data_IF_963112882261
#
_entry.id   IF_963112882261
#
_cell.length_a   1.000
_cell.length_b   1.000
_cell.length_c   1.000
_cell.angle_alpha   90.00
_cell.angle_beta   90.00
_cell.angle_gamma   90.00
#
_symmetry.space_group_name_H-M   'P 1'
#
loop_
_entity.id
_entity.type
_entity.pdbx_description
1 polymer ?
#
# COMPACT_ATOMS: atom_id res chain seq x y z
N UNK A 1 -17.12 29.99 14.01
CA UNK A 1 -16.10 30.04 12.84
C UNK A 1 -15.25 27.85 12.83
N UNK A 2 -16.27 27.23 12.09
CA UNK A 2 -16.22 25.93 11.55
C UNK A 2 -14.90 25.49 11.34
N UNK A 3 -14.08 24.70 12.61
CA UNK A 3 -13.08 24.28 12.42
C UNK A 3 -12.86 23.07 11.62
N UNK A 4 -13.03 23.13 10.48
CA UNK A 4 -12.10 22.08 9.59
C UNK A 4 -10.43 21.12 10.16
N UNK A 5 -10.96 20.33 10.90
CA UNK A 5 -9.95 19.70 11.49
C UNK A 5 -9.48 19.26 10.19
N UNK A 6 -8.32 19.53 9.71
CA UNK A 6 -7.37 19.15 8.32
C UNK A 6 -6.71 17.76 9.69
N UNK A 7 -7.14 16.70 8.94
CA UNK A 7 -6.36 15.89 9.61
C UNK A 7 -4.94 15.81 9.09
N UNK A 8 -4.51 16.16 10.60
CA UNK A 8 -2.53 16.71 10.39
C UNK A 8 -2.24 14.69 10.26
N UNK A 9 -2.55 13.81 10.09
CA UNK A 9 -2.33 12.57 9.84
C UNK A 9 -3.30 12.00 8.26
N UNK A 10 -2.14 11.80 7.06
CA UNK A 10 -2.35 11.27 6.44
C UNK A 10 -2.12 10.02 6.38
N UNK A 11 -3.15 8.83 6.51
CA UNK A 11 -2.40 7.09 6.14
C UNK A 11 -2.62 6.98 4.56
N UNK A 12 -1.39 6.41 3.71
CA UNK A 12 -1.49 6.47 2.48
C UNK A 12 -1.16 4.51 2.02
N UNK A 13 -2.05 3.97 1.15
CA UNK A 13 -1.68 2.71 0.77
C UNK A 13 -1.32 2.61 -0.63
N UNK A 14 -0.22 1.84 -0.74
CA UNK A 14 0.32 1.22 -1.83
C UNK A 14 0.37 0.32 -2.15
N UNK A 15 0.69 -0.27 -3.31
CA UNK A 15 1.19 -1.49 -4.38
C UNK A 15 1.86 -2.31 -3.08
N UNK A 16 1.65 -3.43 -2.85
CA UNK A 16 2.69 -4.52 -2.82
C UNK A 16 2.67 -5.05 -1.20
N UNK A 17 4.05 -5.68 -1.22
CA UNK A 17 4.42 -5.99 0.61
C UNK A 17 5.10 -5.36 1.21
N UNK A 18 5.33 -5.68 3.00
CA UNK A 18 6.07 -5.14 3.52
C UNK A 18 7.40 -4.27 2.82
N UNK A 19 8.29 -5.10 2.09
CA UNK A 19 8.95 -4.73 1.28
C UNK A 19 9.24 -3.86 0.05
N UNK A 20 7.93 -3.89 -0.12
CA UNK A 20 7.76 -2.97 -1.74
C UNK A 20 7.16 -2.18 -0.99
N UNK A 21 6.61 -1.59 0.23
CA UNK A 21 6.42 -0.01 0.92
C UNK A 21 7.74 0.31 1.77
N UNK A 22 8.33 -0.46 2.58
CA UNK A 22 9.70 0.01 3.05
C UNK A 22 10.91 -0.18 2.72
N UNK A 23 10.88 -1.38 1.24
CA UNK A 23 12.22 -1.30 0.82
C UNK A 23 13.07 -2.24 1.73
N UNK A 24 14.30 -2.84 1.14
CA UNK A 24 14.67 -3.94 1.61
C UNK A 24 14.65 -4.76 0.33
N UNK A 25 14.09 -5.42 -0.82
CA UNK A 25 14.78 -6.19 -1.69
C UNK A 25 16.19 -5.24 -2.82
N UNK A 26 16.58 -6.25 -2.96
CA UNK A 26 18.04 -5.42 -4.04
C UNK A 26 16.59 -5.51 -5.40
N UNK A 27 17.09 -4.16 -5.99
CA UNK A 27 16.28 -4.08 -7.24
C UNK A 27 14.67 -3.92 -7.08
N UNK A 28 14.20 -3.88 -5.91
CA UNK A 28 13.09 -3.28 -5.85
C UNK A 28 12.08 -2.03 -6.02
N UNK A 29 12.12 -1.79 -7.33
CA UNK A 29 11.89 -0.25 -8.03
C UNK A 29 10.46 0.03 -7.08
N UNK A 30 8.99 -1.41 -6.85
CA UNK A 30 8.13 -0.75 -6.15
C UNK A 30 8.08 0.21 -4.99
N UNK A 31 9.11 -0.23 -4.41
CA UNK A 31 9.73 0.85 -3.15
C UNK A 31 9.62 2.38 -3.55
N UNK A 32 10.11 2.79 -4.80
CA UNK A 32 10.42 4.25 -5.05
C UNK A 32 9.32 4.67 -5.36
N UNK A 33 8.14 4.29 -5.26
CA UNK A 33 6.35 4.92 -5.54
C UNK A 33 6.68 5.76 -3.73
N UNK A 34 6.37 4.76 -2.38
CA UNK A 34 6.19 5.72 -1.42
C UNK A 34 6.98 6.01 -0.80
N UNK A 35 8.53 6.40 -1.60
CA UNK A 35 9.68 6.97 -1.02
C UNK A 35 9.94 8.45 -1.56
N UNK A 36 9.40 8.41 -2.94
CA UNK A 36 8.92 9.47 -3.68
C UNK A 36 8.26 10.62 -3.01
N UNK A 37 7.08 9.78 -2.46
CA UNK A 37 5.81 10.06 -2.08
C UNK A 37 5.74 10.54 -0.70
N UNK A 38 6.93 9.84 0.59
CA UNK A 38 7.40 10.24 1.58
C UNK A 38 8.44 11.78 1.49
N UNK A 39 9.53 11.81 0.51
CA UNK A 39 10.29 12.92 0.27
C UNK A 39 9.49 14.19 -0.60
N UNK A 40 8.20 14.00 -0.66
CA UNK A 40 7.32 14.86 -1.52
C UNK A 40 6.80 15.20 0.02
N UNK A 41 6.14 14.82 0.78
CA UNK A 41 5.54 14.76 1.94
C UNK A 41 6.48 15.57 3.11
N UNK A 42 7.67 15.00 3.10
CA UNK A 42 8.88 15.79 4.17
C UNK A 42 9.22 16.96 3.74
N UNK A 43 9.36 17.18 2.02
CA UNK A 43 9.54 18.49 1.61
C UNK A 43 8.82 19.43 1.70
N UNK A 44 7.09 19.02 1.83
CA UNK A 44 6.38 20.07 1.73
C UNK A 44 6.15 20.59 3.23
N UNK A 45 6.79 19.99 4.14
CA UNK A 45 6.92 20.21 5.80
C UNK A 45 8.22 20.90 6.08
N UNK A 46 9.48 21.26 5.22
CA UNK A 46 10.35 22.43 5.01
C UNK A 46 11.47 21.49 4.88
N UNK A 47 11.77 19.91 4.82
CA UNK A 47 13.00 19.21 4.87
C UNK A 47 13.56 19.32 3.66
N UNK A 48 15.05 19.45 3.50
CA UNK A 48 15.45 19.66 2.26
C UNK A 48 16.28 18.34 1.84
N UNK A 49 16.12 18.10 0.28
CA UNK A 49 16.98 16.63 0.47
C UNK A 49 17.68 17.15 -0.54
N UNK A 50 19.11 16.50 -0.76
CA UNK A 50 20.54 16.79 -1.61
C UNK A 50 19.81 16.16 -3.13
N UNK A 51 19.12 15.14 -2.85
CA UNK A 51 18.70 14.33 -4.28
C UNK A 51 17.53 13.96 -4.26
N UNK A 52 16.35 14.42 -4.90
CA UNK A 52 14.83 13.77 -5.07
C UNK A 52 15.15 12.36 -6.31
N UNK A 53 14.25 11.74 -5.90
CA UNK A 53 13.99 10.37 -6.40
C UNK A 53 13.03 10.62 -7.35
N UNK A 54 13.60 10.45 -8.64
CA UNK A 54 12.63 10.73 -9.90
C UNK A 54 12.06 9.27 -10.58
N UNK A 55 10.74 9.27 -11.04
CA UNK A 55 10.13 7.87 -10.87
C UNK A 55 9.72 8.29 -12.76
N UNK A 56 10.21 6.76 -13.26
CA UNK A 56 10.04 7.13 -14.03
C UNK A 56 8.52 6.51 -15.00
N UNK A 57 7.38 6.33 -14.06
CA UNK A 57 6.44 5.82 -14.30
C UNK A 57 5.57 4.76 -14.64
N UNK A 58 6.64 3.47 -14.33
CA UNK A 58 6.50 2.03 -14.54
C UNK A 58 6.81 1.49 -13.37
N UNK A 59 7.42 1.83 -12.23
CA UNK A 59 8.02 1.17 -11.22
C UNK A 59 6.78 -0.01 -10.24
N UNK A 60 5.13 0.83 -10.25
CA UNK A 60 4.46 0.15 -9.91
C UNK A 60 3.79 -1.28 -10.43
N UNK A 61 4.85 -1.16 -11.41
CA UNK A 61 4.20 -2.26 -12.27
C UNK A 61 5.12 -3.26 -12.47
N UNK A 62 6.52 -3.59 -11.89
CA UNK A 62 7.24 -3.95 -11.65
C UNK A 62 6.73 -5.15 -10.82
N UNK A 63 7.66 -6.11 -11.55
CA UNK A 63 7.34 -7.64 -9.99
C UNK A 63 7.62 -7.59 -8.69
N UNK A 64 5.80 -7.37 -8.12
CA UNK A 64 5.91 -8.32 -7.00
C UNK A 64 6.31 -9.14 -5.95
N UNK A 65 7.21 -9.14 -5.30
CA UNK A 65 8.03 -10.46 -4.34
C UNK A 65 7.02 -10.44 -3.18
N UNK A 66 6.35 -12.33 -3.31
CA UNK A 66 5.73 -12.54 -2.09
C UNK A 66 6.97 -12.48 -1.37
N UNK A 67 7.25 -11.72 -0.15
CA UNK A 67 8.21 -11.64 0.91
C UNK A 67 7.46 -12.33 2.07
N UNK A 68 5.91 -12.48 1.95
CA UNK A 68 5.30 -12.91 2.96
C UNK A 68 5.29 -14.76 3.14
N UNK A 69 5.20 -15.03 2.95
CA UNK A 69 5.73 -16.43 2.48
C UNK A 69 7.52 -16.65 2.88
N UNK A 70 8.66 -16.08 2.44
CA UNK A 70 9.74 -16.40 3.18
C UNK A 70 9.43 -16.01 4.59
N UNK A 71 9.34 -14.57 5.10
CA UNK A 71 9.32 -14.33 6.48
C UNK A 71 7.99 -15.59 7.30
N UNK A 72 7.67 -16.44 7.13
CA UNK A 72 6.69 -16.90 7.54
C UNK A 72 7.39 -19.05 7.52
N UNK A 73 8.33 -18.75 7.43
CA UNK A 73 9.41 -19.90 7.05
C UNK A 73 8.26 -21.30 8.25
N UNK A 74 8.21 -22.27 7.82
CA UNK A 74 7.57 -23.38 8.72
C UNK A 74 5.83 -23.71 8.98
N UNK A 75 5.70 -24.18 10.61
CA UNK A 75 4.31 -24.71 10.57
C UNK A 75 3.66 -23.02 10.43
N UNK A 76 4.25 -21.99 11.05
CA UNK A 76 3.81 -20.55 11.58
C UNK A 76 2.48 -20.23 10.58
N UNK A 77 2.44 -20.97 8.99
CA UNK A 77 1.09 -20.41 8.30
C UNK A 77 -0.02 -21.31 8.66
N UNK A 78 0.05 -22.31 9.27
CA UNK A 78 -1.06 -22.90 10.00
C UNK A 78 -1.32 -22.55 11.15
N UNK A 79 -0.91 -21.36 12.31
CA UNK A 79 -1.09 -21.00 13.43
C UNK A 79 -1.54 -19.42 13.11
N UNK A 80 -0.81 -18.72 11.97
CA UNK A 80 -1.34 -16.96 11.92
C UNK A 80 -1.99 -16.90 10.32
N UNK A 81 -3.49 -17.04 10.63
CA UNK A 81 -4.01 -16.34 9.55
C UNK A 81 -3.60 -14.75 9.06
N UNK A 82 -3.37 -14.61 7.76
CA UNK A 82 -3.53 -13.14 7.57
C UNK A 82 -4.16 -12.10 7.67
N UNK A 83 -3.89 -11.33 8.85
CA UNK A 83 -5.41 -10.22 8.71
C UNK A 83 -4.84 -9.15 7.81
N UNK A 84 -5.88 -8.73 6.97
CA UNK A 84 -6.47 -7.89 6.10
C UNK A 84 -7.17 -6.75 6.52
N UNK A 85 -6.54 -5.49 6.52
CA UNK A 85 -6.81 -4.42 7.23
C UNK A 85 -7.91 -4.06 6.40
N UNK A 86 -9.28 -3.57 7.27
CA UNK A 86 -10.00 -3.00 6.02
C UNK A 86 -9.77 -1.24 5.61
N UNK A 87 -10.05 -0.95 4.55
CA UNK A 87 -9.75 0.31 3.91
C UNK A 87 -11.12 1.05 4.52
N UNK A 88 -10.54 2.43 5.10
CA UNK A 88 -11.95 3.56 5.38
C UNK A 88 -12.85 2.52 6.31
N UNK A 89 -12.58 2.01 6.78
CA UNK A 89 -13.14 1.50 8.23
C UNK A 89 -12.13 2.38 9.44
N UNK A 90 -13.26 3.37 9.84
CA UNK A 90 -12.79 4.48 11.48
C UNK A 90 -13.37 3.79 11.90
N UNK A 91 -14.42 2.94 12.18
CA UNK A 91 -14.26 1.93 13.30
C UNK A 91 -13.45 0.96 14.15
N UNK A 92 -12.09 0.55 13.64
CA UNK A 92 -11.83 -0.23 14.23
C UNK A 92 -10.49 0.34 14.89
N UNK A 93 -10.90 1.18 16.16
CA UNK A 93 -10.10 1.36 17.17
C UNK A 93 -8.85 2.25 17.28
N UNK A 94 -8.73 3.27 16.39
CA UNK A 94 -7.47 4.07 15.79
C UNK A 94 -8.17 5.52 15.17
N UNK A 95 -8.49 6.27 15.52
CA UNK A 95 -8.30 7.96 15.70
C UNK A 95 -9.15 8.74 14.41
N UNK A 96 -10.59 9.23 14.89
CA UNK A 96 -12.01 9.29 13.45
C UNK A 96 -10.88 10.58 13.11
N UNK A 97 -9.99 11.05 12.92
CA UNK A 97 -9.04 12.31 12.13
C UNK A 97 -8.02 11.79 11.35
N UNK A 98 -7.80 10.46 11.01
CA UNK A 98 -6.73 10.15 10.19
C UNK A 98 -7.42 10.12 8.51
N UNK A 99 -6.88 10.76 8.06
CA UNK A 99 -7.61 10.94 6.12
C UNK A 99 -6.68 9.63 5.60
N UNK A 100 -7.81 8.55 5.17
CA UNK A 100 -7.02 7.98 4.19
C UNK A 100 -6.86 7.81 3.01
N UNK A 101 -6.02 7.61 1.92
CA UNK A 101 -6.22 7.73 0.76
C UNK A 101 -5.45 6.17 0.27
N UNK A 102 -6.26 6.15 -1.14
CA UNK A 102 -5.11 4.87 -1.94
C UNK A 102 -4.69 5.70 -2.81
N UNK A 103 -3.13 5.48 -3.04
CA UNK A 103 -2.43 6.04 -4.11
C UNK A 103 -2.61 5.15 -5.57
N UNK A 104 -2.71 6.16 -6.40
CA UNK A 104 -3.27 6.09 -8.14
C UNK A 104 -2.41 5.04 -8.60
N UNK A 105 -1.54 4.60 -8.27
CA UNK A 105 -0.10 3.76 -8.91
C UNK A 105 -1.05 2.10 -8.34
N UNK A 106 -1.85 2.06 -7.52
CA UNK A 106 -2.74 0.86 -7.16
C UNK A 106 -3.76 0.43 -8.18
N UNK A 107 -4.73 2.07 -8.38
CA UNK A 107 -5.60 1.72 -9.67
C UNK A 107 -5.03 1.39 -10.94
N UNK A 108 -3.61 2.04 -11.25
CA UNK A 108 -3.31 1.67 -12.24
C UNK A 108 -2.66 0.78 -12.47
N UNK A 109 -1.87 -0.35 -11.69
CA UNK A 109 -1.47 -1.53 -11.55
C UNK A 109 -2.98 -2.30 -12.21
N UNK A 110 -3.79 -2.13 -11.04
CA UNK A 110 -5.55 -2.89 -11.28
C UNK A 110 -5.66 -2.51 -12.43
N UNK A 111 -5.59 -1.74 -13.64
CA UNK A 111 -5.85 -1.65 -14.62
C UNK A 111 -5.55 -2.38 -15.79
N UNK A 112 -3.92 -2.83 -15.32
CA UNK A 112 -3.24 -3.19 -16.18
C UNK A 112 -3.17 -4.36 -16.47
N UNK A 113 -3.18 -4.98 -15.17
CA UNK A 113 -2.47 -6.32 -14.41
C UNK A 113 -4.13 -7.10 -13.84
N UNK A 114 -4.26 -7.99 -14.81
CA UNK A 114 -5.49 -8.43 -14.67
C UNK A 114 -5.64 -9.60 -13.23
N UNK A 115 -4.50 -10.10 -13.27
CA UNK A 115 -3.96 -11.06 -11.79
C UNK A 115 -3.70 -10.21 -10.72
N UNK A 116 -4.03 -8.52 -10.61
CA UNK A 116 -3.39 -8.15 -9.62
C UNK A 116 -4.71 -7.61 -8.84
N UNK A 117 -5.70 -8.73 -7.38
CA UNK A 117 -6.65 -8.56 -7.71
C UNK A 117 -6.28 -8.46 -5.80
N UNK A 118 -6.14 -7.57 -4.88
CA UNK A 118 -6.01 -7.53 -3.94
C UNK A 118 -7.16 -7.47 -2.89
N UNK A 119 -7.69 -8.11 -2.01
CA UNK A 119 -8.93 -8.57 -1.57
C UNK A 119 -9.82 -7.20 -0.89
N UNK A 120 -8.83 -6.32 0.12
CA UNK A 120 -8.93 -5.60 0.83
C UNK A 120 -9.67 -4.36 -0.18
N UNK A 121 -8.69 -4.08 -1.17
CA UNK A 121 -9.61 -2.95 -2.13
C UNK A 121 -10.33 -3.86 -2.52
N UNK A 122 -11.01 -5.00 -3.03
CA UNK A 122 -12.40 -5.34 -3.85
C UNK A 122 -13.46 -5.34 -2.43
N UNK A 123 -12.92 -5.67 -1.31
CA UNK A 123 -13.67 -4.83 -0.04
C UNK A 123 -14.45 -3.59 -0.25
N UNK A 124 -12.74 -2.62 -0.06
CA UNK A 124 -13.28 -1.45 0.09
C UNK A 124 -14.38 -1.26 -1.37
N UNK A 125 -14.19 -1.22 -2.83
CA UNK A 125 -14.90 -1.52 -3.92
C UNK A 125 -16.02 -1.74 -3.79
N UNK A 126 -16.68 -2.67 -2.90
CA UNK A 126 -17.89 -3.03 -2.83
C UNK A 126 -18.07 -4.37 -3.58
N UNK A 127 -17.12 -4.56 -4.07
CA UNK A 127 -16.75 -6.19 -5.32
C UNK A 127 -16.86 -7.14 -4.61
N UNK A 128 -18.03 -8.08 -4.48
CA UNK A 128 -17.76 -9.43 -3.81
C UNK A 128 -17.92 -10.11 -5.46
N UNK A 129 -16.79 -11.06 -5.49
CA UNK A 129 -16.50 -11.61 -6.26
C UNK A 129 -16.91 -13.49 -5.59
N UNK A 130 -17.48 -14.27 -6.57
CA UNK A 130 -17.54 -15.72 -6.02
C UNK A 130 -16.24 -16.19 -6.58
N UNK A 131 -15.00 -16.84 -5.49
CA UNK A 131 -14.08 -17.09 -6.17
C UNK A 131 -12.80 -16.78 -6.32
N UNK A 132 -12.04 -15.52 -5.65
CA UNK A 132 -11.30 -15.20 -6.33
C UNK A 132 -9.36 -16.23 -6.05
N UNK A 133 -9.14 -16.52 -7.06
CA UNK A 133 -8.36 -17.46 -6.99
C UNK A 133 -7.03 -16.71 -7.35
N UNK A 134 -5.76 -16.96 -6.09
CA UNK A 134 -4.41 -17.12 -6.12
C UNK A 134 -3.49 -15.53 -6.73
N UNK A 135 -3.82 -14.76 -5.88
CA UNK A 135 -2.66 -13.91 -5.59
C UNK A 135 -2.66 -13.02 -4.44
N UNK A 136 -1.88 -13.49 -3.30
CA UNK A 136 -2.03 -13.18 -2.11
C UNK A 136 -1.41 -11.46 -1.99
N UNK A 137 -2.15 -10.99 -2.67
CA UNK A 137 -1.38 -8.95 -2.69
C UNK A 137 -2.23 -8.71 -1.64
N UNK A 138 -1.39 -7.86 -1.34
CA UNK A 138 -2.48 -6.30 -0.08
C UNK A 138 -2.02 -5.11 -0.97
N UNK A 139 -2.40 -4.29 -0.17
CA UNK A 139 -2.24 -2.79 -0.30
C UNK A 139 -2.09 -2.15 0.98
#
# INVERSE_FOLDING_TARGET
MDHTERADVEQRWFVGDHCDVGGGHPGGAVSHVPLCWMQQQAASAGLRFTKQLALNGDEHLQPLHDTYSRFLKGTYRFVSRRYYRPIGDCTAGRSPNIRQVIDATVFDRWRRSSCYRPVNLQAWAGISLPGSQHGDFVI
#
